data_IF_435453167945
#
_entry.id   IF_435453167945
#
_cell.length_a   1.000
_cell.length_b   1.000
_cell.length_c   1.000
_cell.angle_alpha   90.00
_cell.angle_beta   90.00
_cell.angle_gamma   90.00
#
_symmetry.space_group_name_H-M   'P 1'
#
loop_
_entity.id
_entity.type
_entity.pdbx_description
1 polymer ?
#
# COMPACT_ATOMS: atom_id res chain seq x y z
N UNK A 1 -14.64 9.10 -4.06
CA UNK A 1 -14.00 8.47 -2.82
C UNK A 1 -14.60 8.42 -1.63
N UNK A 2 -15.90 8.92 -1.32
CA UNK A 2 -16.58 8.78 -0.32
C UNK A 2 -17.15 7.89 0.24
N UNK A 3 -16.41 6.96 1.45
CA UNK A 3 -16.82 5.94 1.87
C UNK A 3 -15.52 4.97 1.99
N UNK A 4 -14.73 5.41 1.31
CA UNK A 4 -13.49 4.22 1.40
C UNK A 4 -12.32 4.89 2.50
N UNK A 5 -11.60 3.83 3.15
CA UNK A 5 -11.02 4.15 3.92
C UNK A 5 -9.47 4.21 3.29
N UNK A 6 -8.43 4.96 3.70
CA UNK A 6 -6.84 4.24 3.28
C UNK A 6 -6.40 4.48 4.06
N UNK A 7 -5.09 3.81 4.23
CA UNK A 7 -4.59 3.55 5.31
C UNK A 7 -2.96 3.97 4.52
N UNK A 8 -1.69 4.41 5.31
CA UNK A 8 -0.69 4.36 5.38
C UNK A 8 0.46 4.04 6.19
N UNK A 9 1.40 3.95 6.45
CA UNK A 9 2.95 3.64 7.25
C UNK A 9 2.87 5.28 8.16
N UNK A 10 3.96 5.46 9.06
CA UNK A 10 4.24 6.03 10.21
C UNK A 10 5.35 6.87 9.40
N UNK A 11 5.94 6.72 8.15
CA UNK A 11 7.22 7.33 7.34
C UNK A 11 7.60 8.87 7.88
N UNK A 12 8.49 9.35 7.86
CA UNK A 12 8.85 10.87 8.14
C UNK A 12 7.83 11.86 7.04
N UNK A 13 8.08 11.01 5.71
CA UNK A 13 7.38 12.01 4.33
C UNK A 13 6.09 11.53 4.75
N UNK A 14 5.12 10.84 5.29
CA UNK A 14 4.12 10.46 5.29
C UNK A 14 3.06 11.85 6.36
N UNK A 15 3.85 12.20 7.34
CA UNK A 15 3.80 12.97 8.10
C UNK A 15 3.57 14.38 8.20
N UNK A 16 3.50 15.08 6.88
CA UNK A 16 3.90 16.50 6.67
C UNK A 16 2.18 17.44 6.51
N UNK A 17 1.81 18.46 7.56
CA UNK A 17 0.92 18.80 7.40
C UNK A 17 0.37 19.13 5.88
N UNK A 18 0.98 19.18 4.75
CA UNK A 18 0.49 18.78 3.36
C UNK A 18 -0.03 17.79 2.98
N UNK A 19 0.22 16.62 3.19
CA UNK A 19 0.35 14.86 3.02
C UNK A 19 -1.64 14.86 3.75
N UNK A 20 -1.13 15.59 5.27
CA UNK A 20 -2.18 15.26 6.27
C UNK A 20 -3.67 16.26 5.42
N UNK A 21 -3.32 17.24 5.19
CA UNK A 21 -4.67 17.69 4.62
C UNK A 21 -4.88 17.51 3.75
N UNK A 22 -4.36 16.87 2.62
CA UNK A 22 -5.06 16.39 1.14
C UNK A 22 -5.38 14.70 1.73
N UNK A 23 -4.99 14.40 2.78
CA UNK A 23 -5.83 13.12 3.02
C UNK A 23 -7.14 13.38 3.65
N UNK A 24 -7.41 14.12 4.57
CA UNK A 24 -8.74 14.99 5.14
C UNK A 24 -9.52 15.45 4.08
N UNK A 25 -8.76 16.18 2.74
CA UNK A 25 -9.91 16.42 1.52
C UNK A 25 -10.30 15.46 0.82
N UNK A 26 -9.41 14.39 0.32
CA UNK A 26 -9.36 13.11 -0.44
C UNK A 26 -10.65 12.05 -0.03
N UNK A 27 -10.17 11.97 1.11
CA UNK A 27 -10.49 10.82 1.83
C UNK A 27 -11.91 10.95 3.38
N UNK A 28 -12.23 12.15 3.26
CA UNK A 28 -13.13 13.20 4.04
C UNK A 28 -12.92 12.71 5.82
N UNK A 29 -11.59 12.98 6.10
CA UNK A 29 -10.99 11.84 7.48
C UNK A 29 -11.49 10.74 7.36
N UNK A 30 -11.70 9.85 6.34
CA UNK A 30 -11.40 8.57 6.65
C UNK A 30 -10.45 7.70 6.25
N UNK A 31 -9.12 8.20 7.20
CA UNK A 31 -7.69 7.68 6.56
C UNK A 31 -6.81 7.36 8.30
N UNK A 32 -6.13 6.65 8.43
CA UNK A 32 -5.34 5.68 9.53
C UNK A 32 -3.80 6.04 8.84
N UNK A 33 -3.02 6.91 9.79
CA UNK A 33 -1.99 7.17 9.90
C UNK A 33 -1.32 7.72 11.11
N UNK A 34 0.07 7.94 10.88
CA UNK A 34 0.60 9.00 11.83
C UNK A 34 -0.09 10.59 12.12
N UNK A 35 -0.62 11.00 12.88
CA UNK A 35 -1.35 11.70 13.71
C UNK A 35 -2.25 12.07 12.28
N UNK A 36 -3.13 10.99 12.42
CA UNK A 36 -4.57 10.85 11.34
C UNK A 36 -6.01 10.76 12.02
N UNK A 37 -6.71 10.71 11.91
CA UNK A 37 -7.96 10.51 12.68
C UNK A 37 -8.06 9.47 13.74
N UNK A 38 -7.55 8.39 12.80
CA UNK A 38 -7.25 7.02 13.29
C UNK A 38 -5.66 6.91 13.45
N UNK A 39 -5.10 6.93 14.70
CA UNK A 39 -3.43 7.17 15.34
C UNK A 39 -2.94 5.88 14.68
N UNK A 40 -2.16 5.61 13.79
CA UNK A 40 -1.18 4.21 13.37
C UNK A 40 -0.03 4.43 14.40
N UNK A 41 0.54 3.30 15.07
CA UNK A 41 1.89 3.06 15.60
C UNK A 41 2.69 3.29 14.46
N UNK A 42 3.80 3.57 15.10
CA UNK A 42 4.82 3.87 14.20
C UNK A 42 5.42 2.51 14.62
N UNK A 43 6.69 1.81 13.37
CA UNK A 43 7.44 0.86 13.07
C UNK A 43 6.21 -0.54 13.12
N UNK A 44 5.01 -0.24 12.51
CA UNK A 44 3.93 -1.46 12.39
C UNK A 44 3.77 -2.02 11.01
N UNK A 45 4.58 -2.56 10.48
CA UNK A 45 4.70 -3.13 8.89
C UNK A 45 4.16 -4.29 8.79
N UNK A 46 3.83 -4.92 9.98
CA UNK A 46 3.16 -6.73 10.45
C UNK A 46 1.22 -6.21 10.04
N UNK A 47 1.17 -4.33 10.52
CA UNK A 47 -0.31 -4.16 10.62
C UNK A 47 -0.88 -3.67 9.15
N UNK A 48 0.16 -3.17 8.19
CA UNK A 48 0.27 -2.82 6.85
C UNK A 48 -0.08 -4.07 5.97
N UNK A 49 -1.49 -4.21 5.61
CA UNK A 49 -1.87 -5.44 4.63
C UNK A 49 -0.63 -5.02 3.09
N UNK A 50 0.03 -4.49 3.01
CA UNK A 50 0.75 -3.68 2.23
C UNK A 50 2.27 -4.09 2.47
N UNK A 51 2.52 -3.63 3.79
CA UNK A 51 3.83 -4.95 3.99
C UNK A 51 3.96 -5.85 4.81
N UNK A 52 3.07 -6.49 5.07
CA UNK A 52 2.33 -7.83 5.81
C UNK A 52 2.15 -8.85 4.22
N UNK A 53 2.18 -8.66 3.44
CA UNK A 53 1.60 -9.90 2.34
C UNK A 53 2.30 -8.86 1.23
N UNK A 54 1.43 -7.74 0.59
CA UNK A 54 1.63 -7.69 -0.96
C UNK A 54 2.87 -7.52 -1.14
N UNK A 55 4.01 -6.68 -0.52
CA UNK A 55 5.30 -6.23 -1.32
C UNK A 55 5.72 -7.70 -1.24
N UNK A 56 5.80 -8.80 0.13
CA UNK A 56 6.05 -9.84 -0.02
C UNK A 56 6.07 -10.62 -1.29
N UNK A 57 4.08 -10.89 -1.26
CA UNK A 57 4.15 -11.51 -2.84
C UNK A 57 4.66 -10.89 -4.05
N UNK A 58 4.85 -9.65 -4.13
CA UNK A 58 4.63 -8.84 -5.36
C UNK A 58 6.13 -9.29 -5.86
N UNK A 59 7.34 -9.03 -4.42
CA UNK A 59 8.70 -9.16 -4.95
C UNK A 59 8.86 -11.19 -5.12
N UNK A 60 8.25 -11.82 -4.68
CA UNK A 60 8.40 -13.53 -5.24
C UNK A 60 7.81 -13.26 -6.44
N UNK A 61 6.93 -12.77 -7.47
CA UNK A 61 6.73 -13.07 -8.40
C UNK A 61 7.37 -12.48 -9.38
N UNK A 62 7.66 -11.20 -9.10
CA UNK A 62 8.59 -10.75 -10.00
C UNK A 62 10.50 -11.14 -10.21
N UNK A 63 10.46 -11.60 -8.67
CA UNK A 63 11.86 -12.16 -9.09
C UNK A 63 11.86 -13.51 -9.34
N UNK A 64 10.65 -14.15 -9.64
CA UNK A 64 10.89 -15.35 -9.98
C UNK A 64 11.82 -15.79 -11.02
N UNK A 65 12.52 -14.94 -12.08
CA UNK A 65 13.05 -15.20 -12.85
C UNK A 65 13.82 -13.61 -13.58
N UNK A 66 15.16 -13.77 -13.05
CA UNK A 66 16.15 -12.17 -13.65
C UNK A 66 15.50 -11.23 -14.15
N UNK A 67 15.58 -9.78 -13.89
CA UNK A 67 15.07 -9.07 -14.70
C UNK A 67 16.51 -8.05 -14.77
N UNK A 68 16.37 -7.88 -16.15
CA UNK A 68 17.86 -7.42 -17.06
C UNK A 68 17.52 -6.58 -17.61
N UNK A 69 16.74 -5.31 -17.36
CA UNK A 69 16.24 -3.51 -17.30
C UNK A 69 15.40 -3.38 -17.14
N UNK A 70 14.89 -1.85 -16.17
CA UNK A 70 14.48 -1.14 -15.80
C UNK A 70 12.86 -1.06 -16.68
N UNK A 71 12.71 -1.65 -17.88
CA UNK A 71 11.24 -1.43 -18.42
C UNK A 71 11.06 -2.44 -17.92
N UNK A 72 12.05 -3.71 -17.90
CA UNK A 72 11.66 -5.25 -18.01
C UNK A 72 10.84 -5.22 -16.99
N UNK A 73 11.33 -4.86 -15.33
CA UNK A 73 11.05 -4.87 -14.16
C UNK A 73 9.39 -3.82 -14.29
N UNK A 74 9.17 -2.98 -14.77
CA UNK A 74 8.52 -2.16 -14.66
C UNK A 74 7.23 -2.68 -15.12
N UNK A 75 7.57 -3.38 -16.11
CA UNK A 75 6.45 -4.43 -17.04
C UNK A 75 5.97 -5.67 -16.46
N UNK A 76 7.08 -6.20 -15.55
CA UNK A 76 6.58 -6.84 -14.76
C UNK A 76 5.94 -6.81 -13.55
N UNK A 77 6.21 -5.80 -12.59
CA UNK A 77 5.41 -5.17 -11.86
C UNK A 77 4.27 -4.94 -11.96
N UNK A 78 3.35 -4.45 -13.27
CA UNK A 78 2.22 -4.54 -13.88
C UNK A 78 1.56 -5.70 -13.76
N UNK A 79 2.06 -6.67 -14.57
CA UNK A 79 1.79 -7.42 -14.73
C UNK A 79 1.09 -8.48 -13.42
N UNK A 80 2.49 -8.86 -12.78
CA UNK A 80 1.98 -9.06 -11.26
C UNK A 80 1.17 -8.28 -10.54
N UNK A 81 0.90 -7.69 -10.97
CA UNK A 81 -0.12 -6.10 -9.94
C UNK A 81 -1.51 -6.84 -10.25
N UNK A 82 -1.64 -7.02 -11.60
CA UNK A 82 -2.83 -7.50 -12.13
C UNK A 82 -3.26 -8.66 -11.26
N UNK A 83 -2.19 -9.96 -11.12
CA UNK A 83 -2.45 -11.55 -10.65
C UNK A 83 -2.83 -11.02 -9.12
N UNK A 84 -2.39 -10.57 -8.74
CA UNK A 84 -2.31 -10.40 -7.11
C UNK A 84 -3.75 -9.96 -6.90
N UNK A 85 -4.28 -9.10 -7.56
CA UNK A 85 -5.63 -8.39 -7.87
C UNK A 85 -6.66 -9.10 -7.90
N UNK A 86 -6.12 -10.17 -9.35
CA UNK A 86 -7.00 -11.10 -9.43
C UNK A 86 -7.37 -12.45 -8.63
N UNK A 87 -6.49 -12.71 -7.61
CA UNK A 87 -6.17 -13.91 -7.02
C UNK A 87 -7.98 -13.90 -6.03
N UNK A 88 -7.78 -14.91 -5.90
CA UNK A 88 -9.21 -15.35 -5.11
C UNK A 88 -9.04 -15.30 -3.51
N UNK A 89 -10.29 -14.70 -3.23
CA UNK A 89 -10.37 -14.85 -1.71
C UNK A 89 -9.11 -13.94 -0.90
N UNK A 90 -8.22 -13.18 -1.98
CA UNK A 90 -6.92 -12.54 -1.62
C UNK A 90 -7.47 -11.02 -0.70
N UNK A 91 -8.62 -10.41 -1.11
CA UNK A 91 -9.43 -9.75 -0.38
C UNK A 91 -10.63 -9.72 0.78
N UNK A 92 -10.77 -11.22 0.91
CA UNK A 92 -12.07 -11.49 1.33
C UNK A 92 -11.99 -11.47 2.81
N UNK A 93 -10.74 -11.45 3.24
CA UNK A 93 -10.77 -10.88 4.97
C UNK A 93 -10.03 -9.65 5.05
N UNK A 94 -9.84 -8.58 4.71
CA UNK A 94 -9.70 -6.97 4.63
C UNK A 94 -10.85 -6.24 4.97
#
# INVERSE_FOLDING_TARGET
>A
MAGMWFQHDGAPAHFSVDVRSALVTAYIGLWIGRGGPVNWPAHSPDLSYLEFFFWGRMKSLVYTSPVDSDEALVARIVVVAGEIREMPGVFANV
#
